data_IF_264057274233
#
_entry.id   IF_264057274233
#
_cell.length_a   1.000
_cell.length_b   1.000
_cell.length_c   1.000
_cell.angle_alpha   90.00
_cell.angle_beta   90.00
_cell.angle_gamma   90.00
#
_symmetry.space_group_name_H-M   'P 1'
#
loop_
_entity.id
_entity.type
_entity.pdbx_description
1 polymer ?
#
# COMPACT_ATOMS: atom_id res chain seq x y z
N UNK A 1 -68.81 -54.27 -9.55
CA UNK A 1 -68.37 -54.83 -10.78
C UNK A 1 -68.70 -52.85 -11.10
N UNK A 2 -67.56 -52.01 -11.18
CA UNK A 2 -66.59 -52.09 -11.62
C UNK A 2 -66.83 -51.07 -13.16
N UNK A 3 -67.60 -49.71 -13.32
CA UNK A 3 -67.06 -49.45 -14.23
C UNK A 3 -68.04 -47.56 -13.91
N UNK A 4 -68.02 -46.98 -12.57
CA UNK A 4 -68.14 -45.90 -12.48
C UNK A 4 -67.24 -45.25 -11.40
N UNK A 5 -65.89 -45.41 -11.55
CA UNK A 5 -64.58 -44.55 -10.37
C UNK A 5 -63.63 -44.42 -11.41
N UNK A 6 -63.54 -44.59 -12.23
CA UNK A 6 -62.36 -43.99 -13.47
C UNK A 6 -62.59 -42.49 -13.45
N UNK A 7 -63.29 -41.81 -14.05
CA UNK A 7 -63.83 -40.80 -14.75
C UNK A 7 -63.56 -39.81 -13.29
N UNK A 8 -63.81 -40.06 -12.53
CA UNK A 8 -63.58 -38.55 -11.25
C UNK A 8 -62.29 -38.69 -11.00
N UNK A 9 -61.55 -39.06 -11.35
CA UNK A 9 -60.11 -39.37 -10.77
C UNK A 9 -59.21 -38.44 -12.15
N UNK A 10 -59.50 -38.41 -13.04
CA UNK A 10 -59.05 -38.08 -14.53
C UNK A 10 -58.96 -36.31 -13.91
N UNK A 11 -60.29 -36.36 -14.11
CA UNK A 11 -60.99 -34.80 -13.73
C UNK A 11 -60.52 -33.95 -12.96
N UNK A 12 -60.28 -34.62 -11.69
CA UNK A 12 -59.49 -33.89 -10.91
C UNK A 12 -57.92 -34.02 -10.69
N UNK A 13 -57.34 -34.54 -11.79
CA UNK A 13 -55.75 -34.02 -11.91
C UNK A 13 -55.57 -33.10 -13.33
N UNK A 14 -56.98 -32.88 -14.10
CA UNK A 14 -56.73 -31.89 -15.38
C UNK A 14 -56.73 -30.32 -14.70
N UNK A 15 -57.40 -30.53 -13.69
CA UNK A 15 -58.20 -28.87 -13.28
C UNK A 15 -56.26 -28.30 -12.35
N UNK A 16 -55.82 -29.42 -11.60
CA UNK A 16 -55.17 -28.90 -11.30
C UNK A 16 -53.43 -27.86 -11.64
N UNK A 17 -53.35 -28.84 -13.06
CA UNK A 17 -52.00 -27.86 -13.75
C UNK A 17 -52.20 -26.97 -14.60
N UNK A 18 -53.62 -26.14 -14.54
CA UNK A 18 -53.78 -24.84 -15.20
C UNK A 18 -53.80 -23.74 -13.97
N UNK A 19 -53.26 -24.38 -13.00
CA UNK A 19 -53.36 -23.27 -11.84
C UNK A 19 -51.56 -22.25 -11.62
N UNK A 20 -50.99 -23.15 -12.20
CA UNK A 20 -49.08 -22.35 -12.10
C UNK A 20 -48.47 -22.27 -12.70
N UNK A 21 -48.86 -21.10 -13.79
CA UNK A 21 -48.04 -20.39 -14.88
C UNK A 21 -48.57 -18.99 -14.43
N UNK A 22 -48.48 -18.65 -13.38
CA UNK A 22 -48.28 -16.90 -13.32
C UNK A 22 -46.73 -16.71 -12.55
N UNK A 23 -45.51 -17.54 -13.18
CA UNK A 23 -44.46 -17.18 -12.81
C UNK A 23 -43.85 -15.77 -12.86
N UNK A 24 -44.40 -14.92 -11.66
CA UNK A 24 -43.56 -13.50 -11.60
C UNK A 24 -42.34 -13.21 -11.65
N UNK A 25 -41.48 -13.33 -12.82
CA UNK A 25 -40.13 -13.42 -13.00
C UNK A 25 -40.05 -11.96 -13.27
N UNK A 26 -39.29 -11.34 -11.90
CA UNK A 26 -39.14 -10.00 -11.10
C UNK A 26 -37.51 -10.20 -11.62
N UNK A 27 -37.30 -9.18 -12.96
CA UNK A 27 -35.77 -8.95 -13.03
C UNK A 27 -35.18 -8.71 -11.98
N UNK A 28 -34.29 -9.21 -11.58
CA UNK A 28 -33.00 -8.72 -10.48
C UNK A 28 -32.94 -7.41 -10.00
N UNK A 29 -33.32 -6.53 -11.10
CA UNK A 29 -33.08 -4.90 -10.87
C UNK A 29 -34.35 -4.18 -10.36
N UNK A 30 -34.88 -5.13 -10.80
CA UNK A 30 -36.62 -4.67 -9.70
C UNK A 30 -37.03 -5.21 -8.56
N UNK A 31 -36.48 -6.61 -8.45
CA UNK A 31 -37.25 -7.16 -6.76
C UNK A 31 -36.54 -6.22 -5.50
N UNK A 32 -35.31 -5.68 -5.71
CA UNK A 32 -34.86 -5.21 -4.68
C UNK A 32 -35.74 -2.94 -4.77
N UNK A 33 -36.32 -2.55 -5.62
CA UNK A 33 -37.09 -2.13 -5.63
C UNK A 33 -38.73 -1.89 -4.85
N UNK A 34 -39.25 -3.32 -5.23
CA UNK A 34 -40.22 -3.91 -4.13
C UNK A 34 -40.32 -3.99 -3.01
N UNK A 35 -39.37 -4.58 -2.44
CA UNK A 35 -39.04 -4.44 -1.06
C UNK A 35 -38.52 -3.27 -0.20
N UNK A 36 -38.17 -1.78 -0.99
CA UNK A 36 -37.72 -0.76 -0.65
C UNK A 36 -39.23 -0.04 0.05
N UNK A 37 -40.43 -0.39 -0.38
CA UNK A 37 -41.42 0.30 -0.33
C UNK A 37 -42.85 -0.38 0.65
N UNK A 38 -43.01 -1.39 1.68
CA UNK A 38 -43.46 -2.45 1.84
C UNK A 38 -44.20 -2.09 3.53
N UNK A 39 -43.26 -1.11 4.05
CA UNK A 39 -44.09 -0.69 5.55
C UNK A 39 -44.90 0.81 5.59
N UNK A 40 -44.85 1.27 4.36
CA UNK A 40 -46.07 2.51 4.19
C UNK A 40 -47.36 1.95 5.15
N UNK A 41 -48.05 2.71 6.25
CA UNK A 41 -48.90 2.96 6.87
C UNK A 41 -50.34 2.17 5.56
N UNK A 42 -50.68 1.14 6.31
CA UNK A 42 -51.92 0.23 5.30
C UNK A 42 -53.00 1.33 5.91
N UNK A 43 -53.52 1.18 4.43
CA UNK A 43 -54.69 2.43 4.45
C UNK A 43 -55.51 2.01 5.58
N UNK A 44 -55.74 3.20 6.72
CA UNK A 44 -56.45 3.02 8.18
C UNK A 44 -58.28 2.37 7.53
N UNK A 45 -57.90 1.05 8.41
CA UNK A 45 -59.37 0.52 8.50
C UNK A 45 -60.06 1.69 9.82
N UNK A 46 -61.11 1.78 9.19
CA UNK A 46 -62.44 3.17 10.44
C UNK A 46 -62.17 2.31 11.79
N UNK A 47 -61.77 1.17 12.01
CA UNK A 47 -61.89 0.44 13.36
C UNK A 47 -60.64 0.02 13.85
N UNK A 48 -59.60 0.84 13.40
CA UNK A 48 -58.20 0.40 13.72
C UNK A 48 -58.13 0.83 14.83
N UNK A 49 -57.87 2.24 15.45
CA UNK A 49 -57.74 3.36 16.23
C UNK A 49 -59.01 2.78 17.79
N UNK A 50 -59.53 1.80 17.33
CA UNK A 50 -60.49 1.29 18.49
C UNK A 50 -59.96 -0.32 19.13
N UNK A 51 -58.87 -0.30 18.73
CA UNK A 51 -58.19 -1.49 19.19
C UNK A 51 -57.35 -1.21 20.03
N UNK A 52 -56.88 -1.25 21.57
CA UNK A 52 -55.91 -1.37 22.43
C UNK A 52 -54.44 -1.59 21.31
N UNK A 53 -53.68 -0.59 21.50
CA UNK A 53 -52.32 -0.25 21.11
C UNK A 53 -51.24 -1.66 21.17
N UNK A 54 -51.02 -1.84 19.87
CA UNK A 54 -49.87 -3.17 19.68
C UNK A 54 -48.99 -3.51 19.42
N UNK A 55 -47.84 -3.60 20.34
CA UNK A 55 -46.39 -3.17 19.92
C UNK A 55 -45.54 -4.44 18.75
N UNK A 56 -46.26 -5.30 18.62
CA UNK A 56 -46.09 -6.54 17.31
C UNK A 56 -46.18 -5.31 15.76
N UNK A 57 -48.05 -5.34 16.07
CA UNK A 57 -48.81 -4.81 14.44
C UNK A 57 -48.35 -3.50 14.37
N UNK A 58 -48.14 -2.13 15.62
CA UNK A 58 -48.22 -0.60 15.12
C UNK A 58 -46.53 -1.25 15.37
N UNK A 59 -45.75 -1.33 15.92
CA UNK A 59 -44.69 -1.16 15.37
C UNK A 59 -43.36 -2.10 15.05
N UNK A 60 -43.90 -3.40 15.17
CA UNK A 60 -42.75 -4.70 14.39
C UNK A 60 -43.23 -5.10 12.98
N UNK A 61 -44.53 -4.82 12.57
CA UNK A 61 -45.07 -5.05 11.41
C UNK A 61 -45.32 -3.95 10.27
N UNK A 62 -45.50 -2.65 11.52
CA UNK A 62 -46.06 -1.34 10.01
C UNK A 62 -44.73 -0.31 10.78
N UNK A 63 -45.15 1.00 10.67
CA UNK A 63 -44.16 1.72 11.23
C UNK A 63 -44.82 3.19 12.16
N UNK A 64 -44.74 2.54 13.34
CA UNK A 64 -45.67 3.83 14.46
C UNK A 64 -44.61 4.74 14.69
N UNK A 65 -45.66 5.89 15.13
CA UNK A 65 -45.03 7.37 15.59
C UNK A 65 -44.76 7.34 16.99
N UNK A 66 -44.46 8.38 17.58
CA UNK A 66 -43.56 8.24 19.00
C UNK A 66 -45.12 8.20 20.02
N UNK A 67 -46.33 8.80 19.34
CA UNK A 67 -47.41 8.84 20.01
C UNK A 67 -48.30 7.41 19.80
N UNK A 68 -48.19 7.41 18.64
CA UNK A 68 -48.28 5.83 19.16
C UNK A 68 -47.51 4.45 19.92
N UNK A 69 -46.34 4.91 20.02
CA UNK A 69 -45.26 4.42 20.82
C UNK A 69 -45.90 4.44 22.41
N UNK A 70 -45.93 6.10 22.51
CA UNK A 70 -46.91 6.35 23.85
C UNK A 70 -48.00 5.63 24.46
N UNK A 71 -48.79 5.52 23.78
CA UNK A 71 -50.22 5.24 23.86
C UNK A 71 -49.98 3.16 24.08
N UNK A 72 -48.96 2.49 23.37
CA UNK A 72 -48.50 1.34 23.93
C UNK A 72 -47.81 1.41 25.38
N UNK A 73 -46.68 1.66 25.51
CA UNK A 73 -45.77 1.93 26.80
C UNK A 73 -46.79 2.55 28.20
N UNK A 74 -47.49 3.68 27.93
CA UNK A 74 -48.26 4.85 29.05
C UNK A 74 -47.52 5.29 29.71
N UNK A 75 -46.23 4.65 29.63
CA UNK A 75 -45.09 5.13 30.75
C UNK A 75 -44.07 6.25 29.88
N UNK A 76 -43.62 7.42 30.32
CA UNK A 76 -43.00 8.18 29.71
C UNK A 76 -41.10 7.94 29.30
N UNK A 77 -41.10 6.97 30.31
CA UNK A 77 -39.96 6.18 30.43
C UNK A 77 -39.73 5.47 29.98
N UNK A 78 -40.43 4.31 29.46
CA UNK A 78 -40.93 2.85 28.53
C UNK A 78 -40.67 3.58 27.40
N UNK A 79 -41.75 4.41 26.96
CA UNK A 79 -41.77 5.03 26.23
C UNK A 79 -40.42 5.25 25.42
N UNK A 80 -39.43 5.89 25.97
CA UNK A 80 -38.21 6.98 25.58
C UNK A 80 -36.98 5.63 25.30
N UNK A 81 -37.27 4.80 26.50
CA UNK A 81 -36.06 3.43 25.97
C UNK A 81 -36.61 2.67 24.89
N UNK A 82 -38.06 2.59 24.55
CA UNK A 82 -37.85 1.71 23.49
C UNK A 82 -37.97 2.51 21.94
N UNK A 83 -38.38 4.02 22.26
CA UNK A 83 -38.26 4.62 21.03
C UNK A 83 -36.49 4.95 20.38
N UNK A 84 -35.86 4.85 21.90
CA UNK A 84 -34.06 5.29 21.34
C UNK A 84 -33.63 3.73 20.99
N UNK A 85 -34.35 2.10 21.26
CA UNK A 85 -34.09 1.32 20.46
C UNK A 85 -34.76 1.51 19.01
N UNK A 86 -36.02 1.60 19.09
CA UNK A 86 -36.53 1.77 17.58
C UNK A 86 -35.96 2.57 16.75
N UNK A 87 -35.83 3.95 17.17
CA UNK A 87 -35.04 4.61 15.90
C UNK A 87 -33.63 4.23 15.80
N UNK A 88 -32.92 3.15 16.60
CA UNK A 88 -31.64 2.80 16.01
C UNK A 88 -31.66 1.45 15.06
N UNK A 89 -32.83 0.57 15.24
CA UNK A 89 -33.79 -0.26 14.17
C UNK A 89 -34.11 0.31 13.21
N UNK A 90 -34.53 1.41 12.90
CA UNK A 90 -35.48 1.34 12.18
C UNK A 90 -34.14 2.49 11.15
N UNK A 91 -32.58 2.59 11.31
CA UNK A 91 -31.92 3.50 10.13
C UNK A 91 -31.22 2.52 9.46
N UNK A 92 -31.48 1.39 9.41
CA UNK A 92 -31.06 0.34 8.35
C UNK A 92 -32.37 -0.64 7.78
N UNK A 93 -33.63 -0.47 8.31
CA UNK A 93 -34.48 -0.95 8.03
C UNK A 93 -35.02 -1.08 6.82
N UNK A 94 -34.53 -0.15 5.80
CA UNK A 94 -35.15 0.12 4.57
C UNK A 94 -33.70 -0.34 3.50
N UNK A 95 -32.60 -0.57 4.25
CA UNK A 95 -31.34 -0.33 3.59
C UNK A 95 -31.10 0.67 3.02
N UNK A 96 -30.47 2.21 3.59
CA UNK A 96 -30.19 3.54 2.37
C UNK A 96 -29.27 3.11 1.32
N UNK A 97 -28.38 2.51 1.36
CA UNK A 97 -27.14 2.13 1.02
C UNK A 97 -27.64 1.96 -0.43
N UNK A 98 -27.39 2.64 -1.34
CA UNK A 98 -27.29 2.25 -2.70
C UNK A 98 -25.94 1.39 -3.17
N UNK A 99 -26.47 1.24 -4.75
CA UNK A 99 -25.42 -0.03 -5.20
C UNK A 99 -25.19 -1.09 -4.90
N UNK A 100 -26.13 -1.40 -3.99
CA UNK A 100 -26.16 -3.04 -3.36
C UNK A 100 -24.71 -3.03 -1.83
N UNK A 101 -24.77 -1.53 -1.35
CA UNK A 101 -24.23 -1.69 0.09
C UNK A 101 -25.19 -2.39 0.82
N UNK A 102 -24.25 -2.49 2.55
CA UNK A 102 -25.00 -3.25 3.48
C UNK A 102 -25.25 -1.60 4.77
N UNK A 103 -26.50 -1.73 5.14
CA UNK A 103 -26.39 -1.05 6.37
C UNK A 103 -26.05 -1.37 7.41
N UNK A 104 -25.08 -1.18 8.26
CA UNK A 104 -24.59 -1.56 9.55
C UNK A 104 -24.87 -0.48 10.37
N UNK A 105 -24.93 -0.82 11.65
CA UNK A 105 -25.05 0.10 13.07
C UNK A 105 -23.59 0.39 14.14
N UNK A 106 -23.48 1.65 13.99
CA UNK A 106 -21.93 1.98 14.74
C UNK A 106 -22.49 2.71 15.95
N UNK A 107 -20.96 3.04 16.94
CA UNK A 107 -21.40 4.09 18.12
C UNK A 107 -22.01 4.92 18.07
N UNK A 108 -21.65 5.62 16.26
CA UNK A 108 -22.01 7.16 15.62
C UNK A 108 -23.40 7.31 15.41
N UNK A 109 -23.51 6.23 14.80
CA UNK A 109 -24.68 5.96 13.87
C UNK A 109 -25.03 4.73 12.60
N UNK A 110 -25.83 5.13 12.10
CA UNK A 110 -25.64 3.92 10.67
C UNK A 110 -24.71 4.25 9.53
N UNK A 111 -24.27 3.00 9.22
CA UNK A 111 -23.35 3.25 8.25
C UNK A 111 -23.06 2.30 7.31
N UNK A 112 -22.65 2.88 5.74
CA UNK A 112 -23.13 1.98 4.77
C UNK A 112 -21.44 1.68 4.18
N UNK A 113 -21.49 -0.32 4.82
CA UNK A 113 -20.42 -1.03 4.37
C UNK A 113 -20.65 -1.34 2.85
N UNK A 114 -19.73 -0.33 1.69
CA UNK A 114 -20.34 -0.12 0.27
C UNK A 114 -19.46 -1.14 -0.24
N UNK A 115 -19.95 -1.66 -1.45
CA UNK A 115 -19.13 -2.79 -2.46
C UNK A 115 -18.17 -2.25 -3.01
N UNK A 116 -17.11 -2.94 -3.67
CA UNK A 116 -15.18 -2.19 -4.16
C UNK A 116 -15.55 -1.62 -5.03
N UNK A 117 -16.69 -1.51 -5.69
CA UNK A 117 -16.39 0.07 -6.88
C UNK A 117 -17.46 1.08 -6.34
N UNK A 118 -17.73 1.48 -5.50
CA UNK A 118 -19.10 2.34 -4.72
C UNK A 118 -18.28 2.99 -3.02
N UNK A 119 -18.13 4.12 -3.44
CA UNK A 119 -17.68 4.83 -1.79
C UNK A 119 -18.96 5.85 -1.53
N UNK A 120 -18.85 6.95 -0.66
CA UNK A 120 -19.47 7.67 -0.50
C UNK A 120 -20.93 7.57 1.04
N UNK A 121 -20.87 7.98 2.07
CA UNK A 121 -21.99 7.87 3.11
C UNK A 121 -22.92 6.53 3.08
N UNK A 122 -23.41 7.02 1.79
CA UNK A 122 -24.80 5.77 1.02
C UNK A 122 -24.35 4.96 -0.69
N UNK A 123 -22.73 4.69 -0.52
CA UNK A 123 -23.03 3.93 -1.57
C UNK A 123 -22.96 4.69 -3.00
N UNK A 124 -23.19 5.80 -3.17
CA UNK A 124 -23.63 6.88 -4.10
C UNK A 124 -22.56 7.04 -5.17
N UNK A 125 -21.31 7.42 -5.26
CA UNK A 125 -20.51 7.28 -5.67
C UNK A 125 -19.78 6.40 -6.21
N UNK A 126 -19.46 5.96 -7.52
CA UNK A 126 -18.62 5.08 -8.39
C UNK A 126 -16.92 5.23 -7.81
N UNK A 127 -16.39 4.70 -7.42
CA UNK A 127 -14.87 4.39 -7.23
C UNK A 127 -14.10 4.11 -8.80
N UNK A 128 -13.32 5.46 -9.10
CA UNK A 128 -12.48 5.00 -9.81
C UNK A 128 -11.61 3.27 -9.91
N UNK A 129 -11.71 2.70 -11.47
CA UNK A 129 -11.04 1.72 -11.78
C UNK A 129 -9.86 1.69 -11.21
N UNK A 130 -9.08 2.62 -11.11
CA UNK A 130 -7.36 2.61 -10.91
C UNK A 130 -7.55 2.92 -9.33
N UNK A 131 -8.62 3.01 -8.72
CA UNK A 131 -8.36 3.56 -6.67
C UNK A 131 -8.66 1.65 -6.59
N UNK A 132 -9.35 1.41 -7.38
CA UNK A 132 -10.05 -0.31 -6.56
C UNK A 132 -8.96 -1.16 -7.33
N UNK A 133 -8.03 -1.65 -6.85
CA UNK A 133 -6.87 -2.95 -6.71
C UNK A 133 -5.94 -2.53 -7.58
N UNK A 134 -5.57 -0.86 -7.92
CA UNK A 134 -4.79 -0.48 -9.14
C UNK A 134 -5.33 -0.73 -10.39
N UNK A 135 -6.83 -1.18 -10.55
CA UNK A 135 -6.93 -1.63 -12.19
C UNK A 135 -6.89 -2.56 -12.62
N UNK A 136 -6.05 -3.27 -11.70
CA UNK A 136 -5.24 -4.94 -11.54
C UNK A 136 -4.09 -4.84 -12.41
N UNK A 137 -3.87 -3.85 -12.96
CA UNK A 137 -2.31 -3.42 -13.21
C UNK A 137 -1.32 -3.80 -12.55
N UNK A 138 -0.32 -4.56 -12.63
CA UNK A 138 0.89 -4.79 -12.09
C UNK A 138 1.62 -4.14 -11.42
N UNK A 139 2.09 -2.90 -12.25
CA UNK A 139 2.94 -1.62 -12.11
C UNK A 139 2.21 -0.38 -11.77
N UNK A 140 2.03 0.06 -13.28
CA UNK A 140 0.77 1.69 -12.98
C UNK A 140 -0.27 1.22 -13.43
N UNK A 141 -1.29 2.32 -12.72
CA UNK A 141 -2.88 2.81 -13.69
C UNK A 141 -3.11 3.95 -13.95
N UNK A 142 -3.31 3.82 -14.93
CA UNK A 142 -4.14 5.31 -15.46
C UNK A 142 -5.60 5.33 -16.20
N UNK A 143 -6.23 6.24 -16.07
CA UNK A 143 -7.86 6.50 -16.22
C UNK A 143 -7.82 6.74 -17.49
N UNK A 144 -8.19 6.36 -18.93
CA UNK A 144 -8.58 6.61 -19.72
C UNK A 144 -9.63 8.01 -20.18
N UNK A 145 -9.39 8.65 -20.56
CA UNK A 145 -9.78 10.30 -21.29
C UNK A 145 -10.64 9.98 -22.50
N UNK A 146 -11.99 10.54 -22.48
CA UNK A 146 -12.46 11.30 -21.08
C UNK A 146 -13.95 10.53 -20.48
N UNK A 147 -14.43 9.30 -21.13
CA UNK A 147 -15.61 8.43 -20.83
C UNK A 147 -15.38 7.80 -19.15
N UNK A 148 -13.64 7.70 -18.98
CA UNK A 148 -13.34 7.11 -17.55
C UNK A 148 -13.66 5.89 -17.31
N UNK A 149 -14.39 4.94 -18.27
CA UNK A 149 -14.77 3.36 -18.13
C UNK A 149 -13.61 2.73 -18.18
N UNK A 150 -12.33 3.19 -18.75
CA UNK A 150 -11.41 1.92 -18.82
C UNK A 150 -10.23 2.04 -18.47
N UNK A 151 -9.72 1.17 -17.75
CA UNK A 151 -8.09 1.13 -17.06
C UNK A 151 -6.95 0.95 -18.45
N UNK A 152 -5.59 1.82 -18.29
CA UNK A 152 -4.53 1.69 -19.18
C UNK A 152 -3.71 1.31 -18.06
N UNK A 153 -2.56 0.49 -18.64
CA UNK A 153 -1.63 -0.26 -17.31
C UNK A 153 -0.23 0.40 -18.56
N UNK A 154 0.67 0.36 -17.13
CA UNK A 154 1.84 0.40 -18.04
C UNK A 154 3.37 0.13 -16.83
N UNK A 155 4.21 -0.35 -17.40
CA UNK A 155 5.44 -0.73 -16.83
C UNK A 155 6.58 -0.04 -16.37
N UNK A 156 7.05 -0.49 -15.24
CA UNK A 156 8.18 -0.09 -14.82
C UNK A 156 9.62 -0.20 -15.35
N UNK A 157 10.15 0.64 -15.70
CA UNK A 157 11.77 0.48 -15.95
C UNK A 157 12.36 -0.70 -16.14
N UNK A 158 12.33 -1.49 -17.47
CA UNK A 158 12.87 -2.71 -17.50
C UNK A 158 11.95 -3.73 -17.72
N UNK A 159 10.92 -3.60 -17.56
CA UNK A 159 9.68 -4.05 -17.85
C UNK A 159 8.72 -3.65 -19.16
N UNK A 160 7.86 -4.63 -19.67
CA UNK A 160 7.33 -4.17 -20.44
C UNK A 160 5.52 -5.28 -20.43
N UNK A 161 4.74 -4.45 -21.34
CA UNK A 161 3.27 -4.97 -20.70
C UNK A 161 3.41 -6.12 -21.56
N UNK A 162 2.69 -6.83 -21.11
CA UNK A 162 1.99 -8.36 -21.25
C UNK A 162 1.03 -8.50 -22.07
N UNK A 163 0.33 -9.22 -22.79
CA UNK A 163 -0.50 -9.33 -23.86
C UNK A 163 -2.16 -9.36 -23.35
N UNK A 164 -1.87 -9.43 -22.01
CA UNK A 164 -3.38 -9.78 -21.29
C UNK A 164 -3.43 -7.67 -20.49
N UNK A 165 -2.30 -7.29 -21.37
CA UNK A 165 -3.23 -5.29 -20.81
C UNK A 165 -2.76 -4.90 -19.21
N UNK A 166 -2.15 -5.97 -18.06
CA UNK A 166 -2.79 -6.07 -17.26
C UNK A 166 -1.33 -5.94 -16.65
N UNK A 167 -0.52 -7.55 -16.92
CA UNK A 167 0.62 -7.90 -16.58
C UNK A 167 2.10 -7.32 -16.68
N UNK A 168 3.37 -6.77 -16.05
CA UNK A 168 4.55 -6.59 -16.96
C UNK A 168 5.82 -7.89 -16.66
N UNK A 169 6.00 -7.82 -17.93
CA UNK A 169 7.39 -9.33 -17.96
C UNK A 169 8.53 -8.33 -17.70
N UNK A 170 9.18 -8.94 -17.02
CA UNK A 170 10.64 -8.58 -16.88
C UNK A 170 11.61 -8.58 -18.32
N UNK A 171 12.21 -7.91 -18.86
CA UNK A 171 12.84 -7.94 -20.44
C UNK A 171 14.30 -7.34 -20.35
N UNK A 172 14.32 -6.25 -18.97
CA UNK A 172 15.92 -6.21 -18.84
C UNK A 172 17.02 -7.12 -18.20
N UNK A 173 18.09 -7.29 -18.04
CA UNK A 173 19.08 -8.33 -17.42
C UNK A 173 18.63 -8.05 -16.12
N UNK A 174 18.41 -6.71 -15.52
CA UNK A 174 18.37 -5.97 -13.93
C UNK A 174 17.37 -4.59 -14.16
N UNK A 175 16.25 -5.22 -14.19
CA UNK A 175 15.22 -4.65 -13.96
C UNK A 175 15.54 -3.43 -12.51
N UNK A 176 14.40 -2.68 -12.69
CA UNK A 176 14.30 -1.71 -11.14
C UNK A 176 13.91 -2.78 -10.57
N UNK A 177 14.06 -2.16 -8.85
CA UNK A 177 13.26 -2.45 -8.25
C UNK A 177 13.44 -4.50 -7.81
N UNK A 178 14.52 -4.97 -8.28
CA UNK A 178 14.57 -6.32 -8.36
C UNK A 178 15.84 -6.45 -7.13
N UNK A 179 15.68 -7.98 -6.38
CA UNK A 179 17.04 -8.10 -5.34
C UNK A 179 17.68 -9.62 -5.68
N UNK A 180 19.03 -9.76 -5.51
CA UNK A 180 20.04 -10.72 -6.38
C UNK A 180 20.65 -11.57 -5.57
N UNK A 181 19.94 -11.84 -4.25
CA UNK A 181 20.91 -12.44 -2.92
C UNK A 181 21.14 -13.97 -3.72
N UNK A 182 22.41 -13.86 -3.49
CA UNK A 182 23.49 -15.03 -3.81
C UNK A 182 22.95 -16.21 -2.89
N UNK A 183 22.11 -17.16 -3.44
CA UNK A 183 21.19 -18.76 -2.66
C UNK A 183 20.04 -18.73 -3.17
N UNK A 184 19.04 -17.31 -3.57
CA UNK A 184 18.17 -17.69 -3.73
C UNK A 184 17.52 -17.16 -5.17
N UNK A 185 17.11 -17.52 -5.94
CA UNK A 185 16.19 -16.85 -7.15
C UNK A 185 14.46 -17.02 -6.31
N UNK A 186 14.25 -16.22 -5.74
CA UNK A 186 13.71 -16.29 -5.34
C UNK A 186 11.96 -15.78 -5.88
N UNK A 187 11.78 -16.82 -7.02
CA UNK A 187 10.13 -17.07 -7.31
C UNK A 187 9.22 -16.98 -6.36
N UNK A 188 8.76 -15.25 -6.68
CA UNK A 188 7.44 -15.04 -5.50
C UNK A 188 6.57 -16.71 -4.89
N UNK A 189 7.24 -16.60 -3.46
CA UNK A 189 5.88 -17.57 -2.67
C UNK A 189 4.81 -16.42 -2.84
N UNK A 190 3.63 -17.65 -3.14
CA UNK A 190 2.10 -16.78 -3.05
C UNK A 190 1.76 -16.51 -1.94
N UNK A 191 0.63 -15.75 -0.86
CA UNK A 191 0.16 -15.40 0.50
C UNK A 191 -0.21 -16.35 0.99
N UNK A 192 0.71 -16.38 2.34
CA UNK A 192 0.28 -16.98 3.37
C UNK A 192 -0.86 -16.96 3.76
N UNK A 193 -2.04 -18.26 3.53
CA UNK A 193 -2.82 -18.10 3.69
C UNK A 193 -3.61 -19.42 5.32
N UNK A 194 -3.74 -18.60 6.50
CA UNK A 194 -3.98 -19.37 7.34
C UNK A 194 -5.04 -20.26 7.26
N UNK A 195 -4.92 -21.51 7.72
CA UNK A 195 -6.43 -22.19 8.27
C UNK A 195 -6.05 -23.59 8.78
N UNK A 196 -5.59 -23.89 10.44
CA UNK A 196 -5.70 -24.54 11.80
C UNK A 196 -6.85 -25.68 10.87
N UNK A 197 -6.81 -27.04 10.52
CA UNK A 197 -7.33 -28.13 11.54
C UNK A 197 -6.59 -29.47 11.74
N UNK A 198 -6.38 -30.14 12.42
CA UNK A 198 -5.70 -30.97 13.49
C UNK A 198 -6.40 -32.62 12.46
N UNK A 199 -5.82 -33.54 11.99
CA UNK A 199 -5.04 -34.85 12.90
C UNK A 199 -4.52 -35.86 11.96
N UNK A 200 -3.01 -36.43 12.58
CA UNK A 200 -2.88 -37.75 12.70
C UNK A 200 -2.91 -38.55 11.10
N UNK A 201 -1.44 -39.07 10.63
CA UNK A 201 -1.20 -40.55 10.79
C UNK A 201 -0.76 -41.40 9.62
N UNK A 202 -0.14 -41.65 9.30
CA UNK A 202 1.04 -43.23 8.18
C UNK A 202 1.23 -43.02 7.36
N UNK A 203 2.27 -42.93 6.78
CA UNK A 203 3.49 -43.77 6.22
C UNK A 203 3.02 -44.76 5.12
N UNK A 204 4.24 -44.40 4.44
CA UNK A 204 5.46 -45.57 3.71
C UNK A 204 6.09 -45.10 2.57
N UNK A 205 7.25 -44.42 2.69
CA UNK A 205 8.62 -45.25 2.34
C UNK A 205 8.39 -45.91 0.92
N UNK A 206 9.93 -44.97 0.40
CA UNK A 206 11.11 -45.46 -0.23
C UNK A 206 11.93 -44.80 -0.36
N UNK A 207 13.19 -45.20 0.09
CA UNK A 207 14.82 -44.53 0.46
C UNK A 207 15.79 -44.85 -0.66
N UNK A 208 16.85 -43.55 -0.37
CA UNK A 208 18.18 -44.17 -0.41
C UNK A 208 18.92 -43.21 -0.02
N UNK A 209 19.86 -43.58 0.86
CA UNK A 209 20.88 -42.65 2.03
C UNK A 209 22.24 -42.22 1.12
N UNK A 210 23.33 -41.73 1.24
CA UNK A 210 23.29 -40.62 2.72
C UNK A 210 24.07 -39.11 2.15
N UNK A 211 24.57 -38.27 3.48
CA UNK A 211 25.41 -38.01 3.82
C UNK A 211 25.29 -36.91 4.60
N UNK A 212 25.13 -37.69 6.17
CA UNK A 212 24.88 -36.89 7.55
C UNK A 212 26.03 -36.28 7.77
N UNK A 213 26.16 -35.09 8.32
CA UNK A 213 27.41 -34.54 8.91
C UNK A 213 26.25 -34.13 10.23
N UNK A 214 26.54 -34.56 11.51
CA UNK A 214 25.45 -33.65 12.46
C UNK A 214 26.12 -32.43 13.07
N UNK A 215 25.16 -31.59 12.93
CA UNK A 215 25.48 -30.41 13.70
C UNK A 215 24.19 -30.16 14.52
N UNK A 216 24.19 -30.76 15.95
CA UNK A 216 23.44 -30.59 16.74
C UNK A 216 22.31 -29.20 16.78
N UNK A 217 21.33 -29.35 17.38
CA UNK A 217 20.80 -28.03 17.71
C UNK A 217 20.59 -28.05 18.90
N UNK A 218 21.71 -27.15 18.96
CA UNK A 218 21.98 -25.94 20.46
C UNK A 218 21.40 -24.76 20.08
N UNK A 219 20.37 -24.18 21.05
CA UNK A 219 19.52 -23.17 20.94
C UNK A 219 20.44 -22.09 20.92
N UNK A 220 21.08 -21.06 19.72
CA UNK A 220 21.63 -19.78 19.70
C UNK A 220 20.33 -19.09 19.91
N UNK A 221 20.19 -18.09 21.28
CA UNK A 221 19.69 -16.79 21.32
C UNK A 221 20.60 -16.18 20.54
N UNK A 222 20.30 -16.04 19.44
CA UNK A 222 20.23 -15.27 17.80
C UNK A 222 20.35 -13.54 18.72
N UNK A 223 21.07 -13.06 19.58
CA UNK A 223 20.16 -11.56 20.45
C UNK A 223 21.76 -10.56 20.28
N UNK A 224 21.73 -10.83 18.92
CA UNK A 224 22.66 -9.70 18.49
C UNK A 224 22.35 -8.72 16.83
N UNK A 225 21.26 -8.06 17.23
CA UNK A 225 20.81 -6.90 16.60
C UNK A 225 21.82 -5.67 17.07
N UNK A 226 22.05 -4.87 15.77
CA UNK A 226 21.20 -3.50 15.48
C UNK A 226 21.97 -2.88 14.00
N UNK A 227 21.05 -2.36 13.55
CA UNK A 227 20.60 -0.81 13.30
C UNK A 227 19.63 -1.30 14.19
N UNK A 228 18.95 -0.11 15.25
CA UNK A 228 18.28 -0.37 15.95
C UNK A 228 17.13 -1.13 15.58
N UNK A 229 16.91 -2.51 16.61
CA UNK A 229 16.48 -3.37 16.05
C UNK A 229 16.76 -4.37 14.50
N UNK A 230 17.52 -3.62 13.37
CA UNK A 230 17.36 -3.95 12.23
C UNK A 230 18.91 -5.09 12.21
N UNK A 231 18.67 -5.80 10.95
CA UNK A 231 19.48 -6.92 10.49
C UNK A 231 20.96 -6.63 9.71
N UNK A 232 21.13 -7.33 9.27
CA UNK A 232 22.45 -7.30 7.91
C UNK A 232 21.71 -7.69 6.60
N UNK A 233 22.09 -6.75 5.90
CA UNK A 233 21.57 -7.37 4.03
C UNK A 233 22.32 -7.78 3.64
N UNK A 234 22.15 -9.28 3.34
CA UNK A 234 22.94 -9.91 2.09
C UNK A 234 23.11 -8.91 0.87
N UNK A 235 24.22 -9.42 0.37
CA UNK A 235 24.75 -8.79 -0.58
C UNK A 235 23.95 -8.98 -1.82
N UNK A 236 24.06 -7.97 -2.55
CA UNK A 236 22.70 -7.97 -3.77
C UNK A 236 20.95 -7.67 -3.05
N UNK A 237 20.95 -7.37 -1.80
CA UNK A 237 19.61 -7.82 -1.29
C UNK A 237 19.07 -6.08 -1.06
N UNK A 238 20.17 -5.25 -1.73
CA UNK A 238 19.56 -3.91 -1.71
C UNK A 238 20.60 -2.97 -3.00
N UNK A 239 20.60 -3.58 -4.32
CA UNK A 239 21.51 -3.06 -5.38
C UNK A 239 21.18 -1.75 -5.70
N UNK A 240 20.62 -0.89 -5.22
CA UNK A 240 20.16 0.43 -5.27
C UNK A 240 20.60 1.44 -4.59
N UNK A 241 21.43 0.45 -3.15
CA UNK A 241 22.18 1.71 -2.41
C UNK A 241 23.09 2.23 -2.95
N UNK A 242 22.89 3.37 -2.18
CA UNK A 242 24.42 4.03 -2.81
C UNK A 242 25.02 4.56 -1.10
N UNK A 243 26.39 4.49 -1.13
CA UNK A 243 27.04 5.18 -0.54
C UNK A 243 27.70 7.07 -0.85
N UNK A 244 27.61 7.71 -0.07
CA UNK A 244 27.81 9.19 -0.53
C UNK A 244 29.77 8.91 0.42
N UNK A 245 30.52 9.53 -0.53
CA UNK A 245 32.16 9.64 0.16
C UNK A 245 32.79 10.59 -0.34
N UNK A 246 33.37 11.24 1.06
CA UNK A 246 34.64 12.04 0.72
C UNK A 246 35.39 11.74 0.20
N UNK A 247 36.56 12.84 -0.08
CA UNK A 247 38.24 12.71 -0.61
C UNK A 247 38.91 11.50 0.53
N UNK A 248 38.41 11.21 2.06
CA UNK A 248 39.48 10.24 2.29
C UNK A 248 38.76 8.99 2.71
N UNK A 249 37.98 8.69 1.51
CA UNK A 249 37.06 7.75 1.45
C UNK A 249 35.80 7.25 2.77
N UNK A 250 36.00 8.79 3.27
CA UNK A 250 34.95 8.40 4.74
C UNK A 250 32.99 8.40 4.09
N UNK A 251 32.56 7.61 4.31
CA UNK A 251 31.24 7.50 4.19
C UNK A 251 30.41 8.42 4.90
N UNK A 252 29.03 9.32 4.26
CA UNK A 252 28.66 9.82 5.71
C UNK A 252 27.18 10.21 5.64
N UNK A 253 26.86 9.72 4.13
CA UNK A 253 25.01 9.91 3.98
C UNK A 253 25.26 8.64 2.54
N UNK A 254 23.61 7.90 2.70
CA UNK A 254 23.15 7.42 1.91
C UNK A 254 22.89 8.13 0.84
N UNK A 255 22.80 7.04 -0.32
CA UNK A 255 22.02 7.39 -1.84
C UNK A 255 20.81 6.11 -2.81
N UNK A 256 19.76 6.41 -3.36
CA UNK A 256 19.21 5.86 -3.99
C UNK A 256 19.52 5.84 -5.72
N UNK A 257 19.61 5.03 -6.33
CA UNK A 257 20.36 4.82 -6.96
C UNK A 257 19.13 4.62 -8.87
N UNK A 258 18.45 5.39 -8.77
CA UNK A 258 16.97 5.06 -9.64
C UNK A 258 16.99 5.23 -11.58
N UNK A 259 18.63 5.52 -11.60
CA UNK A 259 18.38 4.90 -13.40
C UNK A 259 20.64 4.71 -13.37
N UNK A 260 20.95 4.46 -14.91
CA UNK A 260 22.25 4.58 -14.78
C UNK A 260 23.10 5.55 -14.05
N UNK A 261 22.67 7.28 -14.59
CA UNK A 261 23.53 8.01 -13.98
C UNK A 261 23.00 8.91 -12.95
N UNK A 262 21.92 8.25 -12.44
CA UNK A 262 20.90 9.49 -11.39
C UNK A 262 20.95 8.87 -9.85
N UNK A 263 21.18 9.70 -9.37
CA UNK A 263 20.85 9.30 -7.65
C UNK A 263 20.12 10.30 -6.82
N UNK A 264 19.15 9.61 -6.40
CA UNK A 264 18.32 10.48 -4.90
C UNK A 264 19.13 10.27 -3.55
N UNK A 265 19.52 11.65 -3.44
CA UNK A 265 19.82 11.81 -1.32
C UNK A 265 19.07 13.05 -1.01
N UNK A 266 19.28 12.95 -0.07
CA UNK A 266 18.98 14.02 1.03
C UNK A 266 19.63 15.23 0.68
N UNK A 267 19.08 16.86 0.49
CA UNK A 267 19.31 17.96 0.48
C UNK A 267 20.85 18.22 1.45
N UNK A 268 19.87 18.15 2.46
CA UNK A 268 21.12 18.37 3.72
C UNK A 268 22.40 17.71 4.03
N UNK A 269 22.70 16.72 3.05
CA UNK A 269 23.60 15.80 2.88
C UNK A 269 24.77 16.38 1.96
N UNK A 270 24.18 17.48 1.12
CA UNK A 270 24.91 18.23 0.56
C UNK A 270 25.52 19.58 0.80
N UNK A 271 25.12 19.91 2.14
CA UNK A 271 26.03 20.68 3.05
C UNK A 271 28.39 20.45 2.82
N UNK A 272 28.13 19.64 2.40
CA UNK A 272 29.53 18.91 2.29
C UNK A 272 29.24 18.34 0.45
N UNK A 273 29.39 18.93 -0.45
CA UNK A 273 29.99 18.04 -2.31
C UNK A 273 30.81 16.64 -1.83
N UNK A 274 30.04 15.97 -1.92
CA UNK A 274 30.45 14.33 -2.19
C UNK A 274 31.49 14.40 -3.06
N UNK A 275 32.62 13.61 -2.98
CA UNK A 275 33.80 13.57 -3.74
C UNK A 275 33.32 12.40 -5.38
N UNK A 276 32.76 12.11 -4.84
CA UNK A 276 32.24 10.39 -5.38
C UNK A 276 31.48 9.78 -4.78
N UNK A 277 30.49 8.49 -5.55
CA UNK A 277 29.28 7.63 -4.98
C UNK A 277 30.15 6.43 -4.94
N UNK A 278 29.32 5.30 -4.09
CA UNK A 278 29.63 3.93 -4.33
C UNK A 278 28.93 3.29 -3.97
N UNK A 279 28.20 2.09 -5.22
CA UNK A 279 27.37 1.23 -5.44
C UNK A 279 27.74 -0.18 -5.75
N UNK A 280 26.96 -0.76 -5.32
CA UNK A 280 26.99 -2.22 -4.80
C UNK A 280 27.87 -2.46 -3.40
N UNK A 281 28.44 -1.91 -2.82
CA UNK A 281 28.92 -1.45 -1.22
C UNK A 281 28.60 -2.33 -0.27
N UNK A 282 29.00 -3.12 0.44
CA UNK A 282 28.50 -3.79 1.28
C UNK A 282 29.22 -3.71 2.86
N UNK A 283 30.63 -3.86 3.01
CA UNK A 283 31.68 -3.48 3.96
C UNK A 283 32.20 -2.12 3.76
N UNK A 284 32.15 -0.88 4.01
CA UNK A 284 32.35 0.14 4.29
C UNK A 284 34.13 0.62 4.29
N UNK A 285 34.40 -0.32 4.73
CA UNK A 285 36.27 -0.77 5.30
C UNK A 285 36.94 -1.13 3.87
N UNK A 286 36.28 -2.18 2.85
CA UNK A 286 36.79 -2.92 2.13
C UNK A 286 36.19 -2.89 0.83
N UNK A 287 36.51 -2.93 -0.42
CA UNK A 287 36.28 -3.19 -1.33
C UNK A 287 35.22 -4.46 -1.72
N UNK A 288 34.54 -4.58 -2.14
CA UNK A 288 33.45 -5.51 -2.22
C UNK A 288 33.75 -6.05 -3.37
N UNK A 289 32.89 -7.36 -3.89
CA UNK A 289 32.93 -7.83 -5.50
C UNK A 289 32.12 -7.01 -6.53
N UNK A 290 32.02 -6.50 -7.06
CA UNK A 290 31.47 -5.76 -8.55
C UNK A 290 30.77 -4.49 -7.81
N UNK A 291 31.54 -3.78 -6.14
CA UNK A 291 30.98 -2.39 -5.92
C UNK A 291 31.43 -1.24 -7.68
N UNK A 292 30.53 -0.28 -7.50
CA UNK A 292 31.76 0.80 -8.20
C UNK A 292 31.63 2.07 -7.65
N UNK A 293 32.88 2.65 -8.01
CA UNK A 293 33.05 4.48 -7.48
C UNK A 293 32.78 4.83 -8.33
N UNK A 294 32.36 5.95 -8.25
CA UNK A 294 31.77 6.80 -9.79
C UNK A 294 31.31 8.61 -8.89
N UNK A 295 32.45 9.01 -9.99
CA UNK A 295 32.66 10.68 -9.42
C UNK A 295 31.07 11.50 -9.39
N UNK A 296 31.00 12.63 -8.93
CA UNK A 296 29.49 13.42 -8.89
C UNK A 296 29.76 14.06 -9.82
N UNK A 297 29.20 14.20 -10.98
CA UNK A 297 29.51 15.45 -11.92
C UNK A 297 28.31 17.02 -11.74
N UNK A 298 27.34 16.63 -11.25
CA UNK A 298 26.44 17.69 -11.09
C UNK A 298 25.47 17.34 -9.84
N UNK A 299 25.77 18.69 -8.95
CA UNK A 299 24.68 18.11 -8.07
C UNK A 299 23.31 19.28 -8.27
N UNK A 300 21.93 19.02 -8.08
CA UNK A 300 20.57 19.98 -8.36
C UNK A 300 20.04 19.60 -6.87
N UNK A 301 19.85 20.08 -5.89
CA UNK A 301 19.29 20.77 -4.53
C UNK A 301 18.27 21.22 -5.19
N UNK A 302 16.89 20.76 -4.63
CA UNK A 302 15.41 21.05 -4.61
C UNK A 302 15.66 22.50 -3.89
N UNK A 303 14.96 23.66 -4.99
CA UNK A 303 14.97 24.95 -4.53
C UNK A 303 14.28 25.60 -3.87
N UNK A 304 13.36 24.70 -2.75
CA UNK A 304 12.79 24.94 -1.81
C UNK A 304 13.62 24.40 -0.56
N UNK A 305 14.28 23.48 -0.69
CA UNK A 305 14.94 22.61 0.30
C UNK A 305 15.45 24.14 1.93
N UNK A 306 14.37 23.70 2.77
CA UNK A 306 14.86 24.35 4.02
C UNK A 306 15.76 24.26 4.91
N UNK A 307 16.87 24.51 5.55
CA UNK A 307 17.87 24.01 6.24
C UNK A 307 17.43 24.08 7.84
N UNK A 308 16.45 24.71 8.01
CA UNK A 308 16.08 24.22 9.69
C UNK A 308 14.83 23.33 9.99
N UNK A 309 14.34 23.33 9.07
CA UNK A 309 12.70 22.34 9.09
C UNK A 309 12.91 21.17 8.21
N UNK A 310 14.27 21.39 7.17
CA UNK A 310 14.17 20.26 6.35
C UNK A 310 13.07 19.59 5.87
N UNK A 311 12.26 20.40 5.50
CA UNK A 311 11.50 20.96 4.32
C UNK A 311 11.86 20.40 3.12
N UNK A 312 11.56 19.91 2.31
CA UNK A 312 11.70 20.00 0.83
C UNK A 312 13.57 19.04 0.53
N UNK A 313 13.77 18.58 1.61
CA UNK A 313 15.13 17.88 2.12
C UNK A 313 15.58 16.60 1.32
N UNK A 314 15.12 17.40 -0.30
CA UNK A 314 15.87 16.07 -1.40
C UNK A 314 17.07 16.66 -2.69
N UNK A 315 17.49 16.14 -2.57
CA UNK A 315 18.78 16.30 -3.90
C UNK A 315 18.80 15.69 -5.17
N UNK A 316 19.27 15.55 -6.02
CA UNK A 316 19.57 14.81 -7.09
C UNK A 316 21.18 14.49 -7.43
N UNK A 317 21.59 13.24 -7.77
CA UNK A 317 23.27 13.35 -8.44
C UNK A 317 23.19 13.11 -9.71
N UNK A 318 24.11 13.93 -10.47
CA UNK A 318 24.47 13.14 -11.91
C UNK A 318 25.93 12.87 -11.89
N UNK A 319 25.54 11.62 -12.14
CA UNK A 319 27.52 10.63 -12.03
C UNK A 319 28.08 10.83 -13.50
N UNK A 320 29.19 11.19 -13.28
CA UNK A 320 30.06 11.18 -14.57
C UNK A 320 30.31 10.13 -15.55
N UNK A 321 29.50 9.17 -15.33
CA UNK A 321 29.73 8.15 -16.26
C UNK A 321 28.58 7.12 -15.84
N UNK A 322 27.92 6.60 -16.34
CA UNK A 322 26.54 5.51 -16.23
C UNK A 322 27.44 4.29 -15.64
N UNK A 323 26.59 3.54 -14.44
CA UNK A 323 26.65 2.67 -13.28
C UNK A 323 26.77 1.34 -14.93
N UNK A 324 27.40 -0.13 -14.42
CA UNK A 324 27.47 -1.09 -15.43
C UNK A 324 25.85 -2.16 -14.35
N UNK A 325 25.20 -2.42 -14.89
CA UNK A 325 24.13 -2.95 -13.58
C UNK A 325 24.75 -4.12 -13.94
N UNK A 326 24.40 -5.32 -12.45
CA UNK A 326 24.63 -6.37 -11.50
C UNK A 326 23.69 -7.31 -10.96
N UNK A 327 24.58 -7.88 -10.36
CA UNK A 327 23.54 -8.65 -9.35
C UNK A 327 23.64 -7.14 -7.88
N UNK A 328 24.52 -6.85 -7.74
CA UNK A 328 24.43 -5.80 -6.49
C UNK A 328 24.76 -4.56 -6.62
N UNK A 329 24.64 -3.84 -8.30
CA UNK A 329 24.13 -2.84 -8.81
C UNK A 329 22.81 -2.55 -9.46
N UNK A 330 21.54 -2.41 -9.26
CA UNK A 330 20.47 -1.91 -10.00
C UNK A 330 19.61 -0.96 -9.61
N UNK A 331 19.02 -0.30 -10.12
CA UNK A 331 18.11 1.14 -9.45
C UNK A 331 16.87 0.15 -8.60
N UNK A 332 16.58 1.36 -8.23
CA UNK A 332 15.11 1.11 -7.00
C UNK A 332 14.08 1.59 -8.43
N UNK A 333 12.80 1.09 -8.45
CA UNK A 333 12.01 1.77 -9.65
C UNK A 333 11.24 3.03 -9.23
N UNK A 334 10.99 3.89 -9.90
CA UNK A 334 10.20 5.57 -9.36
C UNK A 334 8.66 4.72 -9.28
N UNK A 335 7.84 5.49 -8.53
CA UNK A 335 6.58 5.45 -8.56
C UNK A 335 5.89 6.54 -9.40
N UNK A 336 4.75 5.82 -10.18
CA UNK A 336 3.85 7.21 -10.69
C UNK A 336 2.85 7.66 -9.23
N UNK A 337 2.17 8.98 -10.15
CA UNK A 337 1.51 9.47 -8.76
C UNK A 337 0.86 8.91 -8.20
N UNK A 338 -0.43 8.00 -9.06
CA UNK A 338 -1.38 7.03 -8.36
C UNK A 338 -0.44 6.03 -7.73
N UNK A 339 0.26 5.59 -7.98
CA UNK A 339 1.20 4.26 -7.44
C UNK A 339 1.68 4.52 -6.21
N UNK A 340 2.10 6.13 -6.02
CA UNK A 340 3.07 6.53 -5.24
C UNK A 340 2.24 6.46 -3.60
N UNK A 341 0.63 7.19 -4.09
CA UNK A 341 -0.68 7.56 -2.90
C UNK A 341 -0.83 6.14 -2.39
N UNK A 342 -1.00 4.86 -3.51
CA UNK A 342 -1.25 3.35 -2.67
C UNK A 342 0.16 2.78 -2.06
N UNK A 343 1.06 3.35 -2.44
CA UNK A 343 2.35 2.85 -1.44
C UNK A 343 2.67 3.08 -0.02
N UNK A 344 1.68 4.47 -0.09
CA UNK A 344 2.02 5.43 0.88
C UNK A 344 0.83 5.08 1.71
N UNK A 345 0.28 4.14 2.64
CA UNK A 345 -0.93 4.00 3.37
C UNK A 345 -0.48 3.65 4.58
N UNK A 346 -1.05 4.00 5.52
CA UNK A 346 -0.97 3.87 7.01
C UNK A 346 -0.68 2.52 7.08
N UNK A 347 0.09 2.07 7.90
CA UNK A 347 0.55 0.32 8.38
C UNK A 347 1.32 -0.02 7.10
N UNK A 348 1.51 0.75 6.03
CA UNK A 348 2.18 -0.21 4.74
C UNK A 348 3.69 -0.27 5.17
N UNK A 349 4.58 -1.60 5.56
CA UNK A 349 5.85 -1.49 5.44
C UNK A 349 6.67 -0.87 4.50
N UNK A 350 7.65 -0.37 4.69
CA UNK A 350 9.16 -0.14 3.56
C UNK A 350 10.20 -0.51 4.27
N UNK A 351 10.90 -0.79 3.31
CA UNK A 351 12.37 -1.22 3.59
C UNK A 351 13.47 -0.21 3.89
N UNK A 352 13.94 0.03 4.99
CA UNK A 352 15.05 1.09 4.92
C UNK A 352 16.39 0.58 5.06
N UNK A 353 17.75 0.60 3.90
CA UNK A 353 18.94 0.52 4.27
C UNK A 353 19.83 1.62 4.06
N UNK A 354 21.12 0.98 5.10
CA UNK A 354 22.04 2.00 5.10
C UNK A 354 22.57 1.49 5.98
N UNK A 355 24.07 2.74 6.56
CA UNK A 355 24.98 2.01 7.35
C UNK A 355 25.39 2.73 8.93
N UNK A 356 23.84 3.34 8.78
CA UNK A 356 24.19 5.11 10.22
C UNK A 356 24.41 4.03 11.54
N UNK A 357 24.81 5.10 12.44
CA UNK A 357 25.02 4.55 13.83
C UNK A 357 23.79 2.96 14.51
N UNK A 358 24.27 2.59 15.13
CA UNK A 358 23.31 1.56 15.39
C UNK A 358 22.82 1.82 16.89
N UNK A 359 22.83 2.72 17.57
CA UNK A 359 22.24 3.24 18.86
C UNK A 359 22.37 4.90 18.50
N UNK A 360 21.78 6.01 18.85
CA UNK A 360 21.90 7.51 18.97
C UNK A 360 23.67 7.44 19.60
N UNK A 361 23.90 8.69 19.17
CA UNK A 361 25.50 8.58 19.13
C UNK A 361 26.77 7.51 18.98
N UNK A 362 25.89 6.52 18.45
CA UNK A 362 26.53 5.11 18.31
C UNK A 362 28.39 5.64 16.80
N UNK A 363 28.92 4.51 17.36
CA UNK A 363 29.68 4.18 15.76
C UNK A 363 28.42 3.69 14.27
N UNK A 364 28.58 4.02 13.20
CA UNK A 364 28.00 3.98 12.02
C UNK A 364 28.77 2.14 12.07
N UNK A 365 27.52 1.46 11.48
CA UNK A 365 27.66 0.13 11.01
C UNK A 365 28.77 -0.04 9.92
N UNK A 366 29.64 -0.88 10.14
CA UNK A 366 30.87 -1.52 9.00
C UNK A 366 29.86 -1.80 7.76
N UNK A 367 28.66 -3.01 7.77
CA UNK A 367 28.34 -3.91 7.38
C UNK A 367 26.90 -3.21 6.87
N UNK A 368 26.60 -3.22 5.85
CA UNK A 368 25.08 -3.00 4.74
C UNK A 368 24.17 -3.28 6.00
N UNK A 369 23.04 -2.54 6.45
CA UNK A 369 21.89 -3.14 7.43
C UNK A 369 20.85 -3.04 7.07
N UNK A 370 19.80 -3.53 7.54
CA UNK A 370 18.12 -3.13 6.94
C UNK A 370 16.96 -2.88 7.89
N UNK A 371 16.08 -2.23 7.98
CA UNK A 371 15.21 -2.52 8.71
C UNK A 371 14.00 -2.05 7.87
N UNK A 372 12.38 -3.09 8.65
CA UNK A 372 11.49 -2.92 7.98
C UNK A 372 10.07 -2.04 8.42
N UNK A 373 10.01 -1.08 8.63
CA UNK A 373 8.99 0.18 9.56
C UNK A 373 7.48 0.60 9.02
N UNK A 374 6.84 0.44 9.42
CA UNK A 374 5.68 0.78 8.86
C UNK A 374 5.09 2.43 8.99
N UNK A 375 5.19 2.86 7.89
CA UNK A 375 4.14 4.29 7.88
C UNK A 375 3.30 4.55 8.72
N UNK A 376 3.42 5.68 9.21
CA UNK A 376 2.41 6.36 10.40
C UNK A 376 1.57 7.67 10.11
N UNK A 377 0.78 7.12 10.28
CA UNK A 377 -0.88 8.29 10.08
C UNK A 377 0.01 9.98 10.10
N UNK A 378 -0.51 10.91 9.18
CA UNK A 378 -0.31 12.23 9.48
C UNK A 378 0.03 12.74 10.81
N UNK A 379 -1.34 12.57 11.17
CA UNK A 379 -1.85 13.04 12.67
C UNK A 379 -1.07 12.47 13.81
N UNK A 380 -0.09 11.30 13.97
CA UNK A 380 -0.06 10.86 14.79
C UNK A 380 1.47 11.32 14.37
N UNK A 381 1.84 11.13 13.27
CA UNK A 381 3.46 11.97 13.29
C UNK A 381 3.63 13.14 13.65
N UNK A 382 2.57 14.08 13.39
CA UNK A 382 2.95 15.49 13.81
C UNK A 382 2.66 15.58 15.36
N UNK A 383 1.66 14.59 16.03
CA UNK A 383 1.88 14.90 17.70
C UNK A 383 2.96 14.35 18.13
N UNK A 384 3.90 13.01 18.02
CA UNK A 384 4.99 12.70 18.05
C UNK A 384 5.91 14.04 18.34
N UNK A 385 6.06 15.11 17.91
CA UNK A 385 7.01 16.10 17.73
C UNK A 385 6.79 17.33 18.06
N UNK A 386 7.74 18.34 18.80
CA UNK A 386 7.52 19.41 18.89
C UNK A 386 8.41 20.29 17.71
N UNK A 387 8.56 19.56 16.44
CA UNK A 387 8.68 20.17 14.70
C UNK A 387 7.50 20.12 14.34
N UNK A 388 7.64 21.22 13.05
CA UNK A 388 7.30 21.02 12.14
C UNK A 388 7.12 19.96 11.01
N UNK A 389 5.88 19.32 11.34
CA UNK A 389 5.84 17.68 9.77
C UNK A 389 5.01 18.68 8.97
N UNK A 390 5.23 18.79 7.32
CA UNK A 390 5.11 19.94 6.18
C UNK A 390 4.15 17.97 5.54
N UNK A 391 3.82 18.69 4.95
CA UNK A 391 2.94 17.44 3.68
C UNK A 391 4.15 16.87 2.76
N UNK A 392 5.39 17.34 2.61
CA UNK A 392 6.59 16.85 1.95
C UNK A 392 7.19 15.88 3.01
N UNK A 393 6.89 15.45 3.95
CA UNK A 393 7.11 14.79 4.76
C UNK A 393 6.35 13.54 5.45
N UNK A 394 6.61 12.17 5.86
CA UNK A 394 5.90 11.52 6.70
C UNK A 394 6.91 10.59 7.57
N UNK A 395 6.11 10.02 8.60
CA UNK A 395 7.20 9.42 9.47
C UNK A 395 7.12 7.76 9.41
N UNK A 396 7.93 6.92 9.88
CA UNK A 396 7.52 5.77 9.80
C UNK A 396 8.52 5.19 10.58
N UNK A 397 7.73 4.17 11.33
CA UNK A 397 8.44 3.67 12.77
C UNK A 397 8.05 2.55 13.76
N UNK A 398 8.40 2.01 15.00
CA UNK A 398 7.30 1.77 15.63
C UNK A 398 7.58 2.82 17.19
N UNK A 399 6.36 2.81 18.08
CA UNK A 399 6.30 4.02 18.79
C UNK A 399 7.11 3.45 19.87
N UNK A 400 7.07 2.04 20.59
CA UNK A 400 8.10 1.91 21.28
C UNK A 400 9.24 1.37 20.69
N UNK A 401 10.10 1.59 21.03
CA UNK A 401 11.43 1.78 21.12
C UNK A 401 12.94 0.75 20.57
N UNK A 402 11.58 -0.33 19.88
CA UNK A 402 12.47 -1.42 18.82
C UNK A 402 13.50 -0.96 17.87
N UNK A 403 12.80 -0.33 17.00
CA UNK A 403 13.33 -0.21 15.53
C UNK A 403 13.60 0.96 15.19
N UNK A 404 14.47 1.58 14.31
CA UNK A 404 14.61 2.92 13.60
C UNK A 404 15.79 2.93 12.44
N UNK A 405 15.85 4.53 11.84
CA UNK A 405 16.75 4.46 11.10
C UNK A 405 18.03 5.66 12.00
N UNK A 406 19.14 5.99 11.83
CA UNK A 406 19.83 6.58 12.53
C UNK A 406 20.64 7.78 11.92
N UNK A 407 21.53 8.22 12.07
CA UNK A 407 22.82 9.01 11.69
C UNK A 407 23.59 8.46 11.10
N UNK A 408 23.72 8.83 9.22
CA UNK A 408 24.66 7.99 8.27
C UNK A 408 23.31 7.32 7.80
N UNK A 409 22.10 7.28 8.14
CA UNK A 409 21.27 6.37 7.19
C UNK A 409 20.51 7.99 5.99
N UNK A 410 21.02 9.28 6.62
CA UNK A 410 20.32 10.14 6.26
C UNK A 410 20.84 10.16 4.59
N UNK A 411 19.80 10.46 3.57
CA UNK A 411 20.06 10.70 2.20
C UNK A 411 19.25 8.65 1.23
N UNK A 412 19.67 8.08 2.56
CA UNK A 412 19.03 6.56 2.36
C UNK A 412 17.71 6.28 2.00
N UNK A 413 17.36 4.96 1.33
CA UNK A 413 16.06 4.78 0.73
C UNK A 413 15.11 4.07 1.94
N UNK A 414 13.91 4.76 1.84
CA UNK A 414 12.80 3.95 2.08
C UNK A 414 11.74 3.51 1.06
N UNK A 415 11.84 2.22 0.77
CA UNK A 415 11.06 1.47 -0.35
C UNK A 415 10.26 0.57 -0.04
N UNK A 416 9.03 0.53 -0.63
CA UNK A 416 8.09 -0.67 -0.65
C UNK A 416 8.26 -1.26 -1.76
N UNK A 417 7.81 -2.81 -1.21
CA UNK A 417 7.27 -3.77 -2.31
C UNK A 417 6.31 -3.05 -2.71
N UNK A 418 5.34 -3.79 -4.35
CA UNK A 418 4.43 -3.90 -4.61
C UNK A 418 4.84 -5.02 -5.41
N UNK A 419 3.65 -6.17 -4.99
CA UNK A 419 3.77 -7.39 -5.79
C UNK A 419 4.97 -7.99 -6.51
N UNK A 420 5.93 -7.44 -5.77
CA UNK A 420 7.36 -8.07 -5.73
C UNK A 420 8.55 -7.41 -6.56
N UNK A 421 7.86 -6.18 -6.99
CA UNK A 421 8.90 -5.00 -7.43
C UNK A 421 9.16 -3.97 -6.29
N UNK A 422 10.52 -3.56 -6.08
CA UNK A 422 10.77 -2.34 -4.80
C UNK A 422 10.52 -0.97 -5.68
N UNK A 423 10.19 0.55 -4.84
CA UNK A 423 9.76 1.39 -5.37
C UNK A 423 10.14 2.46 -4.35
N UNK A 424 10.75 3.10 -4.68
CA UNK A 424 11.18 4.71 -3.77
C UNK A 424 10.05 5.26 -3.60
N UNK A 425 9.85 5.32 -2.08
CA UNK A 425 9.09 6.09 -1.72
C UNK A 425 9.25 7.43 -0.58
N UNK A 426 10.49 7.35 0.16
CA UNK A 426 10.64 8.08 1.14
C UNK A 426 12.42 8.33 1.11
N UNK A 427 12.71 8.83 1.37
CA UNK A 427 14.40 9.28 1.63
C UNK A 427 14.74 9.74 3.04
N UNK A 428 15.24 9.14 3.89
CA UNK A 428 15.86 9.11 4.71
C UNK A 428 15.96 10.63 5.15
N UNK A 429 15.80 11.48 6.38
CA UNK A 429 15.91 12.55 6.64
C UNK A 429 16.21 13.07 7.88
N UNK A 430 15.76 13.24 9.07
CA UNK A 430 16.13 13.33 10.08
C UNK A 430 14.85 12.73 10.80
N UNK A 431 15.45 12.86 12.27
CA UNK A 431 14.76 12.68 13.60
C UNK A 431 15.37 12.90 14.82
N UNK A 432 14.27 13.08 15.60
CA UNK A 432 14.51 13.82 17.27
C UNK A 432 16.12 13.22 17.94
N UNK A 433 15.91 11.66 18.05
CA UNK A 433 17.18 10.78 18.35
C UNK A 433 16.37 9.58 17.19
N UNK A 434 17.33 8.44 17.41
CA UNK A 434 17.38 7.29 16.81
C UNK A 434 16.77 6.37 17.97
N UNK A 435 15.43 5.54 17.58
CA UNK A 435 14.67 4.77 18.36
C UNK A 435 13.83 5.24 19.95
N UNK A 436 13.82 6.40 19.86
CA UNK A 436 13.52 6.62 21.38
C UNK A 436 12.24 6.43 21.38
N UNK A 437 11.63 6.22 22.63
CA UNK A 437 10.30 5.92 22.80
C UNK A 437 9.16 6.99 22.19
N UNK A 438 7.88 6.67 21.80
CA UNK A 438 7.17 7.97 21.28
C UNK A 438 7.33 9.10 20.62
N UNK A 439 8.62 8.37 19.37
CA UNK A 439 9.13 9.02 18.18
C UNK A 439 9.45 8.40 17.20
N UNK A 440 9.61 8.96 15.84
CA UNK A 440 9.44 8.32 14.52
C UNK A 440 10.97 8.89 13.85
N UNK A 441 11.38 7.80 13.01
CA UNK A 441 11.91 8.61 11.75
C UNK A 441 11.04 9.97 11.02
N UNK A 442 11.82 10.40 10.16
CA UNK A 442 11.11 11.37 9.35
C UNK A 442 11.53 11.18 7.75
N UNK A 443 10.86 11.17 6.58
CA UNK A 443 11.17 10.95 5.87
C UNK A 443 10.52 12.18 4.49
N UNK A 444 11.26 12.43 3.50
CA UNK A 444 11.06 13.25 2.68
C UNK A 444 10.05 12.11 1.49
N UNK A 445 8.80 12.87 1.45
CA UNK A 445 7.65 12.33 0.58
C UNK A 445 8.11 12.41 -0.98
N UNK A 446 8.73 11.48 -1.75
CA UNK A 446 9.13 11.37 -3.21
C UNK A 446 7.43 11.69 -4.13
N UNK A 447 6.21 11.23 -3.24
CA UNK A 447 5.25 11.31 -4.15
C UNK A 447 5.09 12.91 -4.72
N UNK A 448 5.31 13.47 -3.80
CA UNK A 448 5.15 15.37 -4.19
C UNK A 448 6.12 15.53 -5.15
N UNK A 449 7.62 15.48 -4.99
CA UNK A 449 8.61 15.93 -5.83
C UNK A 449 8.63 15.14 -7.01
N UNK A 450 8.00 14.38 -7.83
CA UNK A 450 8.09 13.54 -8.68
C UNK A 450 8.28 13.90 -10.14
N UNK A 451 7.13 15.19 -10.45
CA UNK A 451 7.81 16.45 -11.55
C UNK A 451 9.00 16.80 -11.47
N UNK A 452 8.88 17.43 -10.60
CA UNK A 452 10.48 18.09 -10.33
C UNK A 452 11.88 17.05 -10.40
N UNK A 453 11.62 15.33 -9.94
CA UNK A 453 12.73 14.90 -10.40
C UNK A 453 12.51 14.48 -11.91
N UNK A 454 11.77 14.63 -12.59
CA UNK A 454 11.57 13.86 -14.00
C UNK A 454 11.95 15.08 -14.93
N UNK A 455 11.43 16.60 -14.95
CA UNK A 455 11.54 17.65 -15.24
C UNK A 455 13.75 18.43 -15.31
N UNK A 456 13.79 17.91 -14.14
CA UNK A 456 16.02 18.25 -13.90
C UNK A 456 16.29 17.12 -14.27
N UNK A 457 15.59 15.61 -14.32
CA UNK A 457 16.57 14.47 -15.46
C UNK A 457 16.42 14.63 -16.56
N UNK A 458 15.31 15.41 -17.21
CA UNK A 458 14.97 15.43 -18.81
C UNK A 458 16.18 16.81 -19.23
N UNK A 459 15.63 17.53 -18.36
CA UNK A 459 16.86 19.22 -18.55
C UNK A 459 18.01 18.87 -18.56
N UNK A 460 18.76 18.35 -17.64
CA UNK A 460 19.93 17.76 -18.12
C UNK A 460 20.44 16.49 -18.52
N UNK A 461 19.89 15.65 -19.20
CA UNK A 461 20.13 15.16 -20.22
C UNK A 461 20.34 15.55 -21.54
N UNK A 462 19.38 16.14 -21.62
CA UNK A 462 19.91 17.31 -23.03
C UNK A 462 20.72 18.41 -22.89
N UNK A 463 21.21 18.88 -22.13
CA UNK A 463 22.30 19.01 -22.23
C UNK A 463 23.62 18.86 -22.50
N UNK A 464 24.04 17.13 -21.62
CA UNK A 464 24.94 15.88 -21.58
C UNK A 464 24.37 15.69 -23.29
N UNK A 465 23.59 15.59 -23.61
CA UNK A 465 23.25 15.40 -25.67
C UNK A 465 24.06 16.72 -26.28
N UNK A 466 23.49 17.37 -26.01
CA UNK A 466 24.02 18.70 -26.58
C UNK A 466 25.86 19.52 -26.65
N UNK A 467 26.23 18.69 -25.41
CA UNK A 467 27.41 18.97 -25.29
C UNK A 467 28.25 18.06 -25.65
N UNK A 468 27.63 16.54 -26.00
CA UNK A 468 28.45 15.72 -26.75
C UNK A 468 28.59 15.54 -28.16
N UNK A 469 27.48 16.24 -28.79
CA UNK A 469 27.79 16.67 -30.20
C UNK A 469 27.93 17.81 -30.36
N UNK A 470 28.17 18.32 -29.77
CA UNK A 470 29.31 20.08 -29.59
C UNK A 470 30.66 19.77 -29.82
N UNK A 471 31.14 18.72 -28.88
CA UNK A 471 32.50 18.26 -29.09
C UNK A 471 32.72 17.11 -30.71
N UNK A 472 31.94 16.41 -30.84
CA UNK A 472 31.98 15.32 -32.25
C UNK A 472 31.82 16.30 -33.27
N UNK A 473 31.49 17.64 -33.37
CA UNK A 473 31.97 18.57 -34.83
C UNK A 473 32.85 18.91 -34.85
N UNK A 474 33.15 18.62 -36.15
CA UNK A 474 34.55 18.40 -36.79
C UNK A 474 35.02 19.76 -36.72
N UNK A 475 36.08 20.45 -36.07
CA UNK A 475 36.58 21.69 -36.18
C UNK A 475 37.50 22.10 -37.36
N UNK A 476 36.72 22.18 -38.27
CA UNK A 476 36.86 23.25 -39.54
C UNK A 476 38.55 23.89 -39.15
N UNK A 477 39.46 23.43 -39.85
CA UNK A 477 40.52 24.05 -39.33
C UNK A 477 40.49 25.24 -40.80
N UNK A 478 40.44 26.22 -41.05
CA UNK A 478 40.74 27.69 -41.73
C UNK A 478 42.54 27.97 -41.88
#
# INVERSE_FOLDING_TARGET
MSESTYWFEVLFLGILIQGLQSAVVVERRDAFQLLRNVRNRRANYFLEEIKPGDLERECYEELCSQEEAAEIFQSKEKTLEFWYRYQRSERCRGNPCLNGGVCSLDQSGSVCLCPPRYTGPHCETEVFECEYKNGGCLHYCSNSSPTRTSVTCSCAKGYELEPNGKSCQETAKYPCGKQWTRGSMLRSLPDYVDHTHSSSNHTHLLSIHTHLENVSHSGLNDSDTRIVGGQLQPQGGSPWQVLLRRKDENGFCGGTLISPRWVITAAHCLQETPDHVTIGDYDKLRPDEGEQQIRVEKVLVHPHFHEYTFDSDIALLYLSQPVEFSAVVSPACMPNAHLAQVLMTENQRGLVTGWGATSFLGSSSRFLRKVMLPVIGQEECMRSTEQVITDNMFCAGFLQAEMDACTGDSGGPFVVNYRGTWFLTGIVSWGEKCAAEGKYGVYTRISNFLQWIDDEMKQQEEIARQNTTATNSPKTRQ
#
